data_IF_647565135690
#
_entry.id   IF_647565135690
#
_cell.length_a   1.000
_cell.length_b   1.000
_cell.length_c   1.000
_cell.angle_alpha   90.00
_cell.angle_beta   90.00
_cell.angle_gamma   90.00
#
_symmetry.space_group_name_H-M   'P 1'
#
loop_
_entity.id
_entity.type
_entity.pdbx_description
1 polymer ?
#
# COMPACT_ATOMS: atom_id res chain seq x y z
N UNK A 1 21.85 7.56 -12.98
CA UNK A 1 19.92 8.04 -13.23
C UNK A 1 20.62 7.66 -15.23
N UNK A 2 21.41 7.64 -15.70
CA UNK A 2 22.34 7.62 -17.32
C UNK A 2 22.22 5.71 -17.54
N UNK A 3 22.01 4.89 -16.65
CA UNK A 3 22.49 3.77 -17.00
C UNK A 3 20.84 2.99 -17.46
N UNK A 4 20.95 2.20 -18.41
CA UNK A 4 19.73 1.84 -18.79
C UNK A 4 19.11 0.21 -17.86
N UNK A 5 17.80 0.72 -17.79
CA UNK A 5 16.85 0.73 -16.41
C UNK A 5 17.69 0.53 -15.33
N UNK A 6 18.47 1.51 -15.13
CA UNK A 6 19.30 1.90 -13.58
C UNK A 6 18.26 2.50 -12.91
N UNK A 7 17.99 2.39 -11.96
CA UNK A 7 17.38 2.46 -10.82
C UNK A 7 18.07 3.25 -9.33
N UNK A 8 17.45 4.80 -9.10
CA UNK A 8 18.05 5.64 -8.10
C UNK A 8 17.74 5.20 -6.88
N UNK A 9 18.27 4.73 -6.32
CA UNK A 9 18.29 4.02 -4.62
C UNK A 9 18.57 4.83 -3.40
N UNK A 10 18.10 5.63 -2.48
CA UNK A 10 18.58 6.52 -1.77
C UNK A 10 18.02 5.84 -0.43
N UNK A 11 19.49 5.28 0.52
CA UNK A 11 19.63 4.60 1.48
C UNK A 11 19.97 5.42 2.89
N UNK A 12 19.45 5.24 3.93
CA UNK A 12 19.13 6.04 5.78
C UNK A 12 18.59 6.12 6.57
N UNK A 13 19.50 5.65 7.62
CA UNK A 13 19.00 5.67 8.86
C UNK A 13 17.46 6.20 8.94
N UNK A 14 16.47 5.60 9.73
CA UNK A 14 14.99 6.55 9.74
C UNK A 14 15.26 7.80 10.48
N UNK A 15 16.55 7.64 11.60
CA UNK A 15 16.36 8.71 12.45
C UNK A 15 17.97 9.23 12.36
N UNK A 16 18.32 10.50 13.18
CA UNK A 16 19.40 10.55 13.64
C UNK A 16 19.60 11.48 14.77
N UNK A 17 20.81 11.71 15.56
CA UNK A 17 20.74 12.28 16.89
C UNK A 17 20.68 10.92 18.01
N UNK A 18 21.51 9.91 17.58
CA UNK A 18 20.99 8.91 18.66
C UNK A 18 19.44 8.84 18.80
N UNK A 19 19.06 8.69 17.84
CA UNK A 19 16.65 8.34 17.72
C UNK A 19 16.21 9.34 17.85
N UNK A 20 17.16 10.62 18.41
CA UNK A 20 16.03 11.54 18.64
C UNK A 20 15.30 12.31 17.71
N UNK A 21 15.80 12.45 16.28
CA UNK A 21 15.25 13.31 15.28
C UNK A 21 14.65 12.22 14.15
N UNK A 22 13.81 12.59 13.68
CA UNK A 22 13.39 11.93 12.16
C UNK A 22 14.11 12.69 11.10
N UNK A 23 14.70 11.65 10.24
CA UNK A 23 15.29 11.88 9.09
C UNK A 23 13.99 11.91 7.67
N UNK A 24 13.59 11.33 8.34
CA UNK A 24 12.12 11.88 7.13
C UNK A 24 11.53 13.04 7.66
N UNK A 25 11.06 13.70 7.23
CA UNK A 25 10.56 15.45 7.46
C UNK A 25 9.27 15.72 6.37
N UNK A 26 8.56 16.35 6.88
CA UNK A 26 7.57 16.79 5.93
C UNK A 26 8.03 18.04 5.09
N UNK A 27 9.00 19.11 5.61
CA UNK A 27 9.75 19.67 4.84
C UNK A 27 11.10 19.98 5.11
N UNK A 28 12.02 20.28 4.15
CA UNK A 28 13.20 20.46 4.93
C UNK A 28 13.62 22.14 5.56
N UNK A 29 14.81 22.47 6.40
CA UNK A 29 15.24 23.56 6.93
C UNK A 29 15.20 24.40 6.50
N UNK A 30 14.84 25.55 6.37
CA UNK A 30 14.96 27.13 5.59
C UNK A 30 16.72 27.31 5.40
N UNK A 31 17.01 27.08 4.44
CA UNK A 31 18.69 27.43 3.34
C UNK A 31 19.10 26.05 3.04
N UNK A 32 18.53 24.98 3.42
CA UNK A 32 18.76 23.58 3.19
C UNK A 32 18.81 23.37 1.50
N UNK A 33 19.92 22.64 1.04
CA UNK A 33 20.63 22.50 -0.44
C UNK A 33 19.85 21.27 -0.89
N UNK A 34 19.20 21.53 -1.59
CA UNK A 34 18.42 20.10 -2.26
C UNK A 34 19.45 19.44 -3.33
N UNK A 35 19.98 18.38 -2.96
CA UNK A 35 21.55 17.66 -3.87
C UNK A 35 20.40 16.96 -4.84
N UNK A 36 19.24 16.19 -4.57
CA UNK A 36 18.54 15.36 -5.24
C UNK A 36 17.15 15.79 -5.41
N UNK A 37 16.76 15.71 -6.93
CA UNK A 37 15.51 16.47 -7.13
C UNK A 37 14.68 15.17 -6.98
N UNK A 38 13.31 16.09 -6.51
CA UNK A 38 12.33 14.84 -6.57
C UNK A 38 11.74 14.28 -7.39
N UNK A 39 12.42 14.45 -9.30
CA UNK A 39 12.01 13.27 -10.22
C UNK A 39 12.79 11.84 -10.27
N UNK A 40 14.19 12.75 -9.45
CA UNK A 40 15.26 11.39 -9.64
C UNK A 40 15.49 10.79 -8.64
N UNK A 41 14.48 10.82 -7.26
CA UNK A 41 14.53 9.53 -6.37
C UNK A 41 13.57 8.68 -6.61
N UNK A 42 13.95 7.41 -6.91
CA UNK A 42 12.92 6.25 -7.52
C UNK A 42 12.84 5.27 -6.59
N UNK A 43 13.46 5.22 -4.88
CA UNK A 43 13.61 4.47 -3.74
C UNK A 43 14.25 4.98 -3.35
N UNK A 44 13.64 5.00 -1.49
CA UNK A 44 14.11 5.41 -0.15
C UNK A 44 14.38 4.21 0.26
N UNK A 45 15.33 3.91 0.83
CA UNK A 45 15.15 2.33 1.69
C UNK A 45 15.73 2.85 2.79
N UNK A 46 15.09 2.69 4.36
CA UNK A 46 15.38 2.58 6.15
C UNK A 46 15.18 1.43 6.34
N UNK A 47 15.99 1.19 7.92
CA UNK A 47 15.68 0.28 8.48
C UNK A 47 14.60 -0.26 8.57
N UNK A 48 13.55 0.31 8.16
CA UNK A 48 11.61 0.03 8.57
C UNK A 48 11.52 -0.53 7.04
N UNK A 49 12.03 -0.56 6.10
CA UNK A 49 11.32 -1.12 4.70
C UNK A 49 11.72 0.05 3.59
N UNK A 50 11.23 -0.57 2.24
CA UNK A 50 11.67 0.41 0.91
C UNK A 50 10.27 1.23 0.82
N UNK A 51 10.96 2.27 0.20
CA UNK A 51 9.07 3.09 0.01
C UNK A 51 10.01 3.48 -2.12
N UNK A 52 8.83 3.48 -2.61
CA UNK A 52 9.27 3.82 -3.71
C UNK A 52 8.26 5.02 -4.38
N UNK A 53 9.06 5.26 -5.11
CA UNK A 53 8.72 7.06 -5.11
C UNK A 53 8.25 7.61 -6.48
N UNK A 54 8.63 6.51 -7.61
CA UNK A 54 8.55 6.92 -9.03
C UNK A 54 7.21 7.09 -9.72
N UNK A 55 7.17 8.13 -10.41
CA UNK A 55 5.37 8.37 -11.01
C UNK A 55 4.26 8.25 -9.82
N UNK A 56 4.46 8.99 -8.28
CA UNK A 56 3.91 9.06 -7.38
C UNK A 56 3.05 10.55 -6.94
N UNK A 57 2.32 11.09 -7.03
CA UNK A 57 2.02 12.17 -6.52
C UNK A 57 2.37 12.21 -5.30
N UNK A 58 2.26 13.72 -4.74
CA UNK A 58 2.84 14.56 -3.36
C UNK A 58 2.02 14.06 -2.38
N UNK A 59 0.91 13.20 -2.48
CA UNK A 59 0.35 12.34 -1.34
C UNK A 59 0.58 10.92 -1.15
N UNK A 60 0.85 10.22 -1.98
CA UNK A 60 1.57 8.91 -2.27
C UNK A 60 2.85 8.93 -1.73
N UNK A 61 3.78 9.97 -2.14
CA UNK A 61 5.09 9.75 -2.02
C UNK A 61 4.90 10.30 -0.47
N UNK A 62 4.65 11.18 0.08
CA UNK A 62 4.01 11.32 1.88
C UNK A 62 3.87 10.10 2.51
N UNK A 63 2.90 9.45 2.18
CA UNK A 63 1.99 8.10 2.57
C UNK A 63 3.77 7.10 2.76
N UNK A 64 3.96 7.15 1.72
CA UNK A 64 5.22 5.91 1.35
C UNK A 64 6.56 6.61 2.16
N UNK A 65 6.94 7.66 2.23
CA UNK A 65 8.05 7.98 3.31
C UNK A 65 7.95 8.05 4.75
N UNK A 66 6.42 7.84 4.85
CA UNK A 66 6.04 7.84 6.63
C UNK A 66 5.98 6.50 6.61
N UNK A 67 5.45 5.45 6.03
CA UNK A 67 5.52 3.98 6.33
C UNK A 67 7.04 3.51 6.52
N UNK A 68 8.27 3.83 6.05
CA UNK A 68 9.33 3.50 6.32
C UNK A 68 10.15 4.79 7.44
N UNK A 69 9.68 5.66 8.15
CA UNK A 69 9.80 6.19 9.32
C UNK A 69 9.55 5.42 10.54
N UNK A 70 10.65 6.16 11.11
CA UNK A 70 10.79 5.96 12.50
C UNK A 70 9.29 4.95 13.04
N UNK A 71 8.91 4.11 13.77
CA UNK A 71 7.30 4.64 14.40
C UNK A 71 6.97 5.40 15.32
N UNK A 72 8.34 5.88 16.09
CA UNK A 72 7.75 6.67 17.13
C UNK A 72 7.61 8.52 16.59
N UNK A 73 8.13 8.00 15.66
CA UNK A 73 7.74 9.50 14.58
C UNK A 73 6.45 9.82 13.85
N UNK A 74 5.98 8.39 13.27
CA UNK A 74 5.29 8.05 12.07
C UNK A 74 3.52 9.33 12.50
N UNK A 75 3.13 9.05 13.42
CA UNK A 75 1.71 9.73 14.23
C UNK A 75 2.15 11.70 13.62
N UNK A 76 3.56 11.79 14.82
CA UNK A 76 4.01 13.26 14.31
C UNK A 76 3.79 13.53 12.69
N UNK A 77 4.70 12.57 11.84
CA UNK A 77 4.90 13.26 10.54
C UNK A 77 3.25 13.19 10.04
N UNK A 78 2.37 12.29 10.30
CA UNK A 78 1.25 12.32 9.80
C UNK A 78 0.54 13.41 10.27
N UNK A 79 0.27 14.27 11.11
CA UNK A 79 -0.03 15.22 11.95
C UNK A 79 0.85 16.78 10.98
N UNK A 80 1.79 16.84 10.80
CA UNK A 80 2.13 17.28 10.12
C UNK A 80 2.19 17.74 8.65
N UNK A 81 1.84 16.63 8.22
CA UNK A 81 1.27 16.31 6.84
C UNK A 81 -0.09 16.83 6.66
N UNK A 82 -0.94 16.60 7.36
CA UNK A 82 -2.21 16.86 7.33
C UNK A 82 -2.19 18.73 7.37
N UNK A 83 -1.42 19.10 8.38
CA UNK A 83 -1.48 20.24 8.70
C UNK A 83 -0.95 21.59 7.47
N UNK A 84 -0.31 20.91 6.54
CA UNK A 84 0.49 21.24 5.39
C UNK A 84 -0.41 20.37 4.03
N UNK A 85 -1.43 20.08 4.30
CA UNK A 85 -2.12 19.66 3.36
C UNK A 85 -1.45 18.55 2.20
N UNK A 86 -0.65 17.91 2.37
CA UNK A 86 0.18 17.18 1.76
C UNK A 86 -0.50 15.85 1.83
N UNK A 87 -1.55 15.51 2.89
CA UNK A 87 -2.08 14.45 2.73
C UNK A 87 -3.90 14.63 3.63
N UNK A 88 -4.69 14.12 2.80
CA UNK A 88 -5.75 14.12 3.34
C UNK A 88 -6.05 14.48 5.16
N UNK A 89 -6.92 15.31 5.43
CA UNK A 89 -7.32 15.71 6.76
C UNK A 89 -8.27 14.05 7.62
N UNK A 90 -8.72 13.53 6.64
CA UNK A 90 -9.57 12.25 7.50
C UNK A 90 -8.22 11.49 6.94
N UNK A 91 -7.30 11.57 6.55
CA UNK A 91 -6.29 9.98 5.79
C UNK A 91 -6.18 9.79 7.81
N UNK A 92 -6.34 8.22 7.85
CA UNK A 92 -6.15 7.59 8.71
C UNK A 92 -4.68 7.15 8.67
N UNK A 93 -4.00 6.81 10.14
CA UNK A 93 -3.46 6.22 10.57
C UNK A 93 -2.95 5.12 11.68
N UNK A 94 -3.06 3.86 11.17
CA UNK A 94 -2.70 2.80 12.70
C UNK A 94 -1.19 3.42 13.60
N UNK A 95 -1.27 3.67 14.78
CA UNK A 95 0.11 3.61 15.36
C UNK A 95 0.12 2.73 16.14
N UNK A 96 1.80 2.07 16.15
CA UNK A 96 2.03 0.79 17.51
C UNK A 96 2.44 -0.20 16.36
N UNK A 97 2.44 -1.21 17.39
CA UNK A 97 3.11 -2.60 16.37
C UNK A 97 2.15 -3.38 15.37
N UNK A 98 1.25 -2.71 15.81
CA UNK A 98 -0.49 -4.07 15.12
C UNK A 98 -0.31 -2.88 13.89
N UNK A 99 0.17 -1.96 13.38
CA UNK A 99 -0.16 -1.32 12.19
C UNK A 99 1.82 -1.64 11.19
N UNK A 100 2.69 -2.49 11.56
CA UNK A 100 3.46 -3.08 11.04
C UNK A 100 3.27 -4.04 9.76
N UNK A 101 3.97 -3.40 8.55
CA UNK A 101 3.30 -4.55 7.60
C UNK A 101 3.81 -5.75 7.30
N UNK A 102 3.21 -7.13 7.32
CA UNK A 102 4.04 -8.37 7.44
C UNK A 102 4.84 -8.77 6.41
N UNK A 103 6.26 -8.29 6.11
CA UNK A 103 6.77 -8.90 4.95
C UNK A 103 6.78 -10.29 4.35
N UNK A 104 6.57 -10.74 5.46
CA UNK A 104 6.71 -11.94 5.77
C UNK A 104 5.39 -13.06 5.03
N UNK A 105 4.39 -12.27 4.33
CA UNK A 105 3.08 -12.99 3.53
C UNK A 105 3.63 -12.55 2.09
N UNK A 106 4.46 -11.57 1.38
CA UNK A 106 5.16 -11.85 0.41
C UNK A 106 5.60 -12.72 -0.09
N UNK A 107 4.78 -13.31 -1.27
CA UNK A 107 5.03 -14.43 -2.28
C UNK A 107 4.52 -14.48 -3.63
N UNK A 108 5.53 -14.86 -4.23
CA UNK A 108 4.72 -15.36 -6.06
C UNK A 108 4.43 -16.84 -5.60
N UNK A 109 2.93 -16.79 -6.55
CA UNK A 109 2.61 -18.42 -6.94
C UNK A 109 2.17 -18.14 -8.10
N UNK A 110 2.21 -19.87 -8.59
CA UNK A 110 1.85 -19.95 -9.90
C UNK A 110 0.79 -20.74 -9.87
N UNK A 111 -0.57 -20.52 -10.50
CA UNK A 111 -2.05 -21.08 -10.29
C UNK A 111 -1.68 -22.62 -11.18
N UNK A 112 -3.07 -22.94 -10.80
CA UNK A 112 -3.03 -24.27 -11.90
C UNK A 112 -3.17 -23.97 -13.27
N UNK A 113 -3.60 -22.78 -13.89
CA UNK A 113 -3.71 -22.52 -14.94
C UNK A 113 -2.39 -21.66 -15.18
N UNK A 114 -1.82 -22.18 -14.96
CA UNK A 114 0.12 -21.94 -15.14
C UNK A 114 0.59 -20.10 -15.18
N UNK A 115 -0.64 -19.22 -14.23
CA UNK A 115 -0.87 -17.67 -14.46
C UNK A 115 0.64 -17.80 -13.11
N UNK A 116 1.26 -16.35 -13.21
CA UNK A 116 2.10 -16.55 -12.09
C UNK A 116 2.17 -14.54 -11.39
N UNK A 117 1.82 -15.68 -10.18
CA UNK A 117 1.05 -13.71 -9.16
C UNK A 117 1.67 -13.48 -8.11
N UNK A 118 2.12 -12.40 -7.94
CA UNK A 118 2.58 -11.93 -6.61
C UNK A 118 1.70 -11.23 -5.79
N UNK A 119 1.36 -12.02 -4.67
CA UNK A 119 0.75 -11.89 -3.74
C UNK A 119 1.28 -10.91 -2.19
N UNK A 120 0.51 -9.85 -2.11
CA UNK A 120 1.25 -8.93 -1.16
C UNK A 120 0.27 -8.95 0.20
N UNK A 121 0.57 -8.41 1.04
CA UNK A 121 -0.89 -6.94 1.84
C UNK A 121 -0.56 -6.02 1.39
N UNK A 122 -1.80 -5.44 1.78
CA UNK A 122 -2.31 -3.75 1.01
C UNK A 122 -1.33 -3.12 1.78
N UNK A 123 -1.02 -2.01 1.48
CA UNK A 123 -0.64 -0.82 2.08
C UNK A 123 -1.43 0.33 1.85
N UNK A 124 -1.13 1.37 3.22
CA UNK A 124 -1.77 2.74 2.77
C UNK A 124 -1.48 3.14 1.39
N UNK A 125 -0.86 2.86 0.66
CA UNK A 125 -0.43 4.03 -0.25
C UNK A 125 -0.88 3.29 -1.90
N UNK A 126 -1.95 2.16 -1.65
CA UNK A 126 -2.43 1.20 -2.66
C UNK A 126 -3.95 2.00 -3.33
N UNK A 127 -4.18 2.50 -1.84
CA UNK A 127 -5.94 3.55 -2.39
C UNK A 127 -5.42 3.85 -3.97
N UNK A 128 -4.88 4.34 -5.09
CA UNK A 128 -5.45 4.34 -5.93
C UNK A 128 -5.30 3.40 -6.67
N UNK A 129 -4.96 2.40 -6.38
CA UNK A 129 -4.67 0.91 -7.03
C UNK A 129 -6.28 0.05 -7.03
N UNK A 130 -6.30 0.37 -5.59
CA UNK A 130 -7.61 -0.22 -5.32
C UNK A 130 -8.49 0.48 -5.88
N UNK A 131 -9.03 1.89 -6.45
CA UNK A 131 -10.05 2.42 -7.35
C UNK A 131 -10.30 2.38 -8.35
N UNK A 132 -8.91 2.33 -8.74
CA UNK A 132 -8.86 1.70 -10.54
C UNK A 132 -9.50 0.54 -10.77
N UNK A 133 -8.77 -0.71 -9.38
CA UNK A 133 -9.35 -2.19 -9.94
C UNK A 133 -10.70 -2.19 -9.45
N UNK A 134 -11.13 -1.58 -8.74
CA UNK A 134 -12.85 -1.17 -8.08
C UNK A 134 -13.62 -0.94 -9.27
N UNK A 135 -13.23 0.15 -9.80
CA UNK A 135 -13.87 0.87 -11.19
C UNK A 135 -13.72 0.21 -12.73
N UNK A 136 -12.77 -1.21 -12.09
CA UNK A 136 -12.92 -1.59 -13.48
C UNK A 136 -13.72 -2.92 -13.87
N UNK A 137 -14.50 -3.26 -12.38
CA UNK A 137 -14.74 -4.49 -12.31
C UNK A 137 -16.38 -4.42 -13.18
N UNK A 138 -17.21 -5.47 -13.06
CA UNK A 138 -18.45 -5.11 -13.97
C UNK A 138 -19.45 -5.15 -12.92
N UNK A 139 -20.54 -5.02 -13.09
CA UNK A 139 -21.54 -4.64 -11.74
C UNK A 139 -21.48 -6.04 -11.30
N UNK A 140 -22.29 -7.21 -11.78
CA UNK A 140 -21.84 -8.45 -11.23
C UNK A 140 -21.07 -8.59 -10.58
N UNK A 141 -19.91 -8.38 -10.58
CA UNK A 141 -18.44 -8.66 -9.54
C UNK A 141 -18.67 -8.07 -8.63
N UNK A 142 -19.13 -6.46 -8.78
CA UNK A 142 -19.48 -5.35 -7.61
C UNK A 142 -20.30 -5.81 -6.51
N UNK A 143 -21.33 -6.26 -6.97
CA UNK A 143 -22.83 -6.71 -6.46
C UNK A 143 -22.24 -8.09 -5.51
N UNK A 144 -21.69 -8.96 -6.50
CA UNK A 144 -21.49 -10.17 -5.49
C UNK A 144 -20.31 -9.85 -4.30
N UNK A 145 -19.75 -9.07 -4.61
CA UNK A 145 -18.23 -8.56 -3.49
C UNK A 145 -19.11 -8.16 -2.31
N UNK A 146 -19.83 -6.47 -2.78
CA UNK A 146 -20.30 -5.53 -1.63
C UNK A 146 -22.06 -5.57 -1.47
N UNK A 147 -22.80 -7.08 -1.67
CA UNK A 147 -24.34 -6.99 -1.73
C UNK A 147 -24.73 -5.66 -1.75
N UNK A 148 -24.46 -5.06 -2.97
CA UNK A 148 -24.76 -3.30 -2.65
C UNK A 148 -24.68 -3.14 -4.08
N UNK A 149 -26.06 -2.55 -4.82
CA UNK A 149 -25.96 -1.68 -5.78
C UNK A 149 -24.66 -0.80 -6.30
N UNK A 150 -23.94 -0.36 -5.15
CA UNK A 150 -23.72 1.03 -5.09
C UNK A 150 -22.15 0.95 -6.29
N UNK A 151 -22.34 1.64 -7.05
CA UNK A 151 -21.00 1.64 -7.66
C UNK A 151 -19.45 2.48 -7.12
N UNK A 152 -19.81 3.70 -6.47
CA UNK A 152 -19.52 4.45 -5.81
C UNK A 152 -17.72 4.22 -4.58
N UNK A 153 -16.78 4.56 -4.93
CA UNK A 153 -15.55 4.11 -4.13
C UNK A 153 -15.18 5.46 -3.78
N UNK A 154 -16.12 6.11 -2.76
CA UNK A 154 -15.05 7.58 -2.08
C UNK A 154 -13.91 6.71 -1.55
N UNK A 155 -13.30 8.38 -1.45
CA UNK A 155 -11.88 8.40 -0.43
C UNK A 155 -12.25 7.61 0.92
N UNK A 156 -13.49 7.96 1.52
CA UNK A 156 -13.48 7.25 3.30
C UNK A 156 -13.45 5.67 3.11
N UNK A 157 -14.34 4.94 2.24
CA UNK A 157 -14.56 3.84 1.68
C UNK A 157 -13.43 2.83 1.59
N UNK A 158 -12.61 3.62 0.71
CA UNK A 158 -11.33 3.33 0.17
C UNK A 158 -10.34 3.62 1.47
N UNK A 159 -10.63 4.38 2.18
CA UNK A 159 -9.54 4.13 3.50
C UNK A 159 -9.92 3.03 4.38
N UNK A 160 -10.69 2.63 4.26
CA UNK A 160 -11.43 1.00 5.29
C UNK A 160 -10.57 -0.46 4.31
N UNK A 161 -10.26 -0.20 3.42
CA UNK A 161 -9.37 -0.82 2.61
C UNK A 161 -8.17 -1.19 2.86
N UNK A 162 -7.61 0.00 3.07
CA UNK A 162 -5.95 0.42 3.58
C UNK A 162 -5.30 0.96 4.64
N UNK A 163 -6.33 1.18 5.46
CA UNK A 163 -6.06 1.37 7.23
C UNK A 163 -6.79 0.35 8.13
N UNK A 164 -5.99 -1.26 7.97
CA UNK A 164 -5.99 -1.95 8.49
C UNK A 164 -4.73 -2.35 9.73
N UNK A 165 -5.12 -3.23 10.60
CA UNK A 165 -3.94 -3.65 11.53
C UNK A 165 -3.55 -4.49 11.53
N UNK A 166 -3.19 -5.65 10.29
CA UNK A 166 -2.45 -6.76 10.02
C UNK A 166 -2.85 -7.72 11.31
N UNK A 167 -3.66 -7.37 12.07
CA UNK A 167 -3.81 -8.36 13.16
C UNK A 167 -5.06 -9.01 12.94
N UNK A 168 -6.23 -8.06 13.12
CA UNK A 168 -7.64 -8.60 13.28
C UNK A 168 -8.13 -8.67 12.21
N UNK A 169 -7.16 -7.98 11.03
CA UNK A 169 -7.87 -8.28 9.80
C UNK A 169 -6.37 -8.00 8.41
N UNK A 170 -6.69 -8.49 7.29
CA UNK A 170 -5.50 -8.63 6.49
C UNK A 170 -6.14 -8.36 5.12
N UNK A 171 -5.51 -7.95 4.18
CA UNK A 171 -6.01 -7.30 3.05
C UNK A 171 -5.09 -8.07 2.19
N UNK A 172 -5.28 -8.83 1.39
CA UNK A 172 -4.06 -9.35 0.16
C UNK A 172 -4.59 -9.04 -1.31
N UNK A 173 -3.44 -9.05 -2.13
CA UNK A 173 -3.48 -8.31 -2.89
C UNK A 173 -2.42 -8.58 -3.98
N UNK A 174 -3.31 -9.42 -5.25
CA UNK A 174 -2.91 -10.60 -6.31
C UNK A 174 -2.29 -9.42 -7.19
N UNK A 175 -0.96 -9.64 -7.77
CA UNK A 175 -0.77 -8.55 -9.10
C UNK A 175 -0.40 -9.70 -10.08
N UNK A 176 -0.49 -9.36 -11.41
CA UNK A 176 0.69 -9.78 -12.28
C UNK A 176 1.16 -9.01 -13.28
N UNK A 177 1.89 -9.78 -14.01
CA UNK A 177 2.50 -8.89 -15.38
C UNK A 177 2.00 -8.35 -16.55
N UNK A 178 1.73 -7.62 -17.01
CA UNK A 178 1.27 -6.70 -18.08
C UNK A 178 2.16 -6.00 -18.70
N UNK A 179 2.71 -6.25 -19.83
CA UNK A 179 3.59 -4.80 -20.45
C UNK A 179 4.55 -4.24 -20.07
N UNK A 180 5.12 -5.24 -19.14
CA UNK A 180 6.47 -5.20 -18.10
C UNK A 180 6.22 -4.07 -16.88
N UNK A 181 4.87 -3.80 -16.45
CA UNK A 181 4.21 -3.32 -15.25
C UNK A 181 2.99 -4.29 -14.96
N UNK A 182 3.07 -3.83 -12.85
CA UNK A 182 2.53 -5.11 -11.99
C UNK A 182 0.87 -4.28 -12.77
N UNK A 183 0.16 -5.59 -12.55
CA UNK A 183 -1.52 -4.73 -12.57
C UNK A 183 -2.37 -5.94 -11.37
N UNK A 184 -2.70 -5.10 -10.44
CA UNK A 184 -3.91 -5.68 -9.90
C UNK A 184 -4.75 -6.11 -10.00
N UNK A 185 -5.40 -7.25 -9.61
CA UNK A 185 -6.56 -8.52 -10.59
C UNK A 185 -7.11 -9.21 -9.48
N UNK A 186 -6.56 -9.50 -8.66
CA UNK A 186 -7.43 -9.71 -7.44
C UNK A 186 -7.24 -8.98 -5.70
N UNK A 187 -8.16 -9.61 -5.14
CA UNK A 187 -8.40 -8.64 -3.57
C UNK A 187 -8.32 -10.24 -2.82
N UNK A 188 -7.96 -10.62 -1.75
CA UNK A 188 -8.61 -11.09 -0.73
C UNK A 188 -8.52 -11.02 0.88
N UNK A 189 -9.84 -10.64 1.43
CA UNK A 189 -10.02 -10.20 2.74
C UNK A 189 -10.26 -10.90 3.64
N UNK A 190 -9.61 -10.98 4.72
CA UNK A 190 -9.66 -12.03 6.02
C UNK A 190 -10.08 -10.93 7.28
N UNK A 191 -11.15 -10.45 8.02
CA UNK A 191 -11.33 -10.30 8.88
C UNK A 191 -11.99 -11.26 10.42
N UNK A 192 -11.22 -11.27 11.91
CA UNK A 192 -11.59 -11.69 12.74
C UNK A 192 -13.18 -11.17 13.19
N UNK A 193 -14.09 -11.98 13.35
CA UNK A 193 -14.99 -11.19 14.08
C UNK A 193 -15.30 -11.32 15.66
N UNK A 194 -15.10 -10.48 15.75
CA UNK A 194 -15.14 -10.11 17.33
C UNK A 194 -14.18 -10.90 18.44
N UNK A 195 -14.44 -10.96 19.43
CA UNK A 195 -13.66 -11.86 20.23
C UNK A 195 -13.61 -13.83 19.97
N UNK A 196 -14.09 -14.04 18.77
CA UNK A 196 -14.38 -15.58 17.75
C UNK A 196 -13.45 -15.95 17.79
N UNK A 197 -13.58 -17.57 17.41
CA UNK A 197 -12.06 -18.06 16.62
C UNK A 197 -12.77 -18.25 15.08
N UNK A 198 -13.72 -17.33 14.68
CA UNK A 198 -14.39 -17.27 13.40
C UNK A 198 -13.90 -16.28 12.59
N UNK A 199 -13.84 -15.81 11.07
CA UNK A 199 -13.55 -15.25 10.68
C UNK A 199 -14.57 -14.64 9.05
N UNK A 200 -14.46 -13.76 8.68
CA UNK A 200 -14.97 -13.19 7.70
C UNK A 200 -14.28 -13.56 6.49
N UNK A 201 -14.72 -13.67 5.10
CA UNK A 201 -13.29 -14.06 4.27
C UNK A 201 -14.27 -13.62 2.73
N UNK A 202 -13.45 -12.56 2.11
CA UNK A 202 -13.83 -11.99 0.80
C UNK A 202 -12.89 -12.17 -0.07
N UNK A 203 -13.18 -12.37 -1.49
CA UNK A 203 -12.70 -12.20 -2.44
C UNK A 203 -13.12 -11.54 -3.86
N UNK A 204 -11.95 -10.58 -4.28
CA UNK A 204 -12.89 -10.55 -5.85
C UNK A 204 -11.69 -10.61 -6.78
N UNK A 205 -12.01 -10.80 -7.89
CA UNK A 205 -10.58 -11.15 -8.56
C UNK A 205 -11.28 -10.55 -10.07
N UNK A 206 -10.57 -9.75 -10.58
CA UNK A 206 -10.95 -9.09 -11.92
C UNK A 206 -11.42 -9.40 -13.05
N UNK A 207 -12.42 -9.22 -13.94
CA UNK A 207 -13.65 -10.02 -14.82
C UNK A 207 -12.34 -10.83 -15.59
N UNK A 208 -11.77 -10.49 -16.18
CA UNK A 208 -10.82 -10.83 -17.49
C UNK A 208 -9.82 -12.12 -16.81
N UNK A 209 -9.68 -11.99 -15.38
CA UNK A 209 -8.88 -12.92 -15.01
C UNK A 209 -9.47 -13.97 -13.43
N UNK A 210 -10.73 -14.00 -13.94
CA UNK A 210 -11.56 -15.40 -13.29
C UNK A 210 -11.24 -16.61 -14.20
N UNK A 211 -11.78 -17.56 -13.06
CA UNK A 211 -11.04 -18.95 -13.20
C UNK A 211 -10.01 -19.38 -13.94
N UNK A 212 -8.80 -18.54 -13.59
CA UNK A 212 -7.71 -18.83 -13.64
C UNK A 212 -6.80 -19.38 -12.32
N UNK A 213 -7.54 -19.28 -11.12
CA UNK A 213 -7.06 -20.05 -9.93
C UNK A 213 -6.70 -19.15 -9.26
N UNK A 214 -6.95 -18.00 -9.47
CA UNK A 214 -6.00 -16.51 -8.60
C UNK A 214 -6.84 -16.39 -7.08
N UNK A 215 -8.02 -16.90 -6.91
CA UNK A 215 -9.16 -17.08 -5.83
C UNK A 215 -8.42 -18.06 -5.28
N UNK A 216 -8.06 -19.25 -5.71
CA UNK A 216 -7.29 -20.42 -5.15
C UNK A 216 -5.51 -19.66 -3.91
N UNK A 217 -5.03 -19.12 -4.92
CA UNK A 217 -3.69 -18.81 -4.34
C UNK A 217 -3.94 -17.59 -3.16
N UNK A 218 -5.12 -17.14 -3.27
CA UNK A 218 -5.48 -15.96 -2.21
C UNK A 218 -5.65 -16.44 -0.93
N UNK A 219 -6.05 -17.56 -0.95
CA UNK A 219 -6.76 -18.23 0.18
C UNK A 219 -6.15 -19.68 0.86
N UNK A 220 -4.86 -19.90 0.46
CA UNK A 220 -3.46 -20.57 0.63
C UNK A 220 -2.74 -19.21 1.62
#
# INVERSE_FOLDING_TARGET
ILAKKGKTILTMPSTAENGEVSRIATFLKAGAGVTLNRGDVHYVVTEYGIAYLHGKNIRERAMELISIAHPKFRAELIRKAKKRNLIYQDQAFIAGKAGEYPEKVETYRTTSSGVEVFIRPVKISDEPLLKDFFYSLSDASLQRRFISERKDMPHERLQDFVVIDYTSEIILLAFTQKDGAEQLVGIGQYAIIGSTHTADVAFVIGDDHQELGIGKELLK
#
